data_IF_477327854531
#
_entry.id   IF_477327854531
#
_cell.length_a   1.000
_cell.length_b   1.000
_cell.length_c   1.000
_cell.angle_alpha   90.00
_cell.angle_beta   90.00
_cell.angle_gamma   90.00
#
_symmetry.space_group_name_H-M   'P 1'
#
loop_
_entity.id
_entity.type
_entity.pdbx_description
1 polymer ?
#
# COMPACT_ATOMS: atom_id res chain seq x y z
N UNK A 1 5.31 -2.53 5.47
CA UNK A 1 5.17 -1.26 6.38
C UNK A 1 5.61 -0.09 5.80
N UNK A 2 5.02 1.12 6.03
CA UNK A 2 5.55 2.29 5.06
C UNK A 2 5.78 3.24 5.75
N UNK A 3 6.54 3.71 5.13
CA UNK A 3 7.15 5.23 5.91
C UNK A 3 6.73 6.37 5.40
N UNK A 4 5.71 7.85 6.25
CA UNK A 4 5.19 8.55 5.54
C UNK A 4 5.89 9.86 5.87
N UNK A 5 6.25 10.67 4.85
CA UNK A 5 6.72 11.73 5.10
C UNK A 5 5.56 13.06 4.32
N UNK A 6 5.04 14.13 5.81
CA UNK A 6 4.15 15.30 5.89
C UNK A 6 5.20 16.27 5.10
N UNK A 7 4.84 17.03 4.01
CA UNK A 7 5.68 17.92 3.71
C UNK A 7 5.48 19.35 4.60
N UNK A 8 5.71 20.59 5.00
CA UNK A 8 5.62 21.73 6.06
C UNK A 8 4.72 22.27 5.73
N UNK A 9 4.19 22.52 4.71
CA UNK A 9 2.57 23.07 4.08
C UNK A 9 1.67 22.18 4.14
N UNK A 10 1.73 21.11 4.55
CA UNK A 10 1.11 20.29 4.46
C UNK A 10 0.02 20.09 6.02
N UNK A 11 -1.49 19.73 5.89
CA UNK A 11 -2.18 19.52 7.15
C UNK A 11 -1.86 18.55 8.33
N UNK A 12 -1.15 17.74 7.78
CA UNK A 12 -0.70 16.45 8.89
C UNK A 12 -1.33 15.26 8.91
N UNK A 13 -2.68 15.30 8.31
CA UNK A 13 -3.65 14.23 8.69
C UNK A 13 -3.88 13.72 7.51
N UNK A 14 -4.19 12.44 7.22
CA UNK A 14 -4.74 11.86 5.98
C UNK A 14 -5.25 10.40 6.28
N UNK A 15 -5.41 9.74 5.06
CA UNK A 15 -6.20 8.32 5.14
C UNK A 15 -5.02 7.54 4.29
N UNK A 16 -3.89 6.11 4.86
CA UNK A 16 -3.54 5.79 4.23
C UNK A 16 -3.93 4.36 3.61
N UNK A 17 -4.28 4.01 2.49
CA UNK A 17 -4.86 3.07 1.83
C UNK A 17 -3.74 2.49 1.07
N UNK A 18 -4.17 0.99 1.01
CA UNK A 18 -3.74 0.17 0.63
C UNK A 18 -3.93 -1.21 -0.20
N UNK A 19 -4.23 -1.11 -0.99
CA UNK A 19 -5.27 -2.33 -1.73
C UNK A 19 -4.29 -3.30 -2.81
N UNK A 20 -4.59 -4.87 -2.31
CA UNK A 20 -3.79 -5.52 -3.09
C UNK A 20 -4.36 -6.24 -4.04
N UNK A 21 -3.63 -6.30 -5.55
CA UNK A 21 -3.86 -7.02 -6.81
C UNK A 21 -3.54 -7.86 -7.48
N UNK A 22 -4.19 -8.47 -7.85
CA UNK A 22 -3.62 -9.90 -9.09
C UNK A 22 -3.38 -9.36 -10.39
N UNK A 23 -2.38 -8.38 -10.65
CA UNK A 23 -2.48 -7.06 -11.54
C UNK A 23 -1.47 -6.05 -11.07
N UNK A 24 -1.13 -5.25 -12.17
CA UNK A 24 -1.02 -3.68 -12.54
C UNK A 24 -2.17 -3.03 -12.42
N UNK A 25 -2.94 -3.46 -13.10
CA UNK A 25 -4.44 -2.37 -13.25
C UNK A 25 -5.06 -2.04 -12.30
N UNK A 26 -5.55 -1.26 -12.33
CA UNK A 26 -7.05 -0.62 -11.22
C UNK A 26 -8.19 -1.63 -11.19
N UNK A 27 -8.11 -2.16 -12.10
CA UNK A 27 -9.23 -3.41 -12.39
C UNK A 27 -9.11 -4.40 -12.16
N UNK A 28 -7.78 -4.71 -11.72
CA UNK A 28 -7.57 -6.26 -11.34
C UNK A 28 -7.66 -6.63 -10.24
N UNK A 29 -8.12 -7.93 -10.04
CA UNK A 29 -8.96 -8.50 -8.85
C UNK A 29 -8.13 -8.12 -7.64
N UNK A 30 -9.07 -7.85 -6.95
CA UNK A 30 -8.95 -7.22 -5.30
C UNK A 30 -8.85 -7.99 -4.74
N UNK A 31 -6.96 -8.67 -3.96
CA UNK A 31 -7.03 -10.00 -3.07
C UNK A 31 -7.58 -9.16 -1.32
N UNK A 32 -6.73 -7.98 -1.22
CA UNK A 32 -7.04 -7.57 0.31
C UNK A 32 -6.76 -6.10 0.31
N UNK A 33 -7.25 -5.28 1.36
CA UNK A 33 -7.34 -4.39 1.54
C UNK A 33 -6.92 -3.50 3.09
N UNK A 34 -6.06 -2.90 3.15
CA UNK A 34 -5.56 -2.11 4.28
C UNK A 34 -5.86 -0.52 4.17
N UNK A 35 -6.81 -0.07 4.98
CA UNK A 35 -7.16 1.60 5.49
C UNK A 35 -6.61 1.68 6.53
N UNK A 36 -5.91 2.57 6.85
CA UNK A 36 -5.33 3.59 8.44
C UNK A 36 -5.22 4.68 8.10
N UNK A 37 -5.98 5.20 9.03
CA UNK A 37 -6.22 6.45 9.16
C UNK A 37 -4.81 7.00 10.09
N UNK A 38 -3.99 8.40 9.67
CA UNK A 38 -2.61 9.16 10.48
C UNK A 38 -3.02 10.39 10.65
N UNK A 39 -2.14 10.88 11.84
CA UNK A 39 -1.86 12.11 11.93
C UNK A 39 -0.26 12.47 12.18
N UNK A 40 0.17 13.36 11.53
CA UNK A 40 1.54 13.97 12.23
C UNK A 40 1.71 14.67 12.34
N UNK A 41 2.98 15.26 12.74
CA UNK A 41 3.40 17.07 12.21
C UNK A 41 3.47 17.27 11.47
N UNK A 42 3.51 18.24 10.92
CA UNK A 42 4.18 19.28 9.24
C UNK A 42 5.56 19.06 9.56
N UNK A 43 6.27 18.11 8.52
CA UNK A 43 7.75 18.53 8.22
C UNK A 43 8.38 17.00 9.27
N UNK A 44 7.62 16.55 9.58
CA UNK A 44 7.81 14.68 10.08
C UNK A 44 7.56 13.69 9.29
N UNK A 45 7.91 12.82 9.81
CA UNK A 45 7.42 10.93 9.41
C UNK A 45 6.93 10.64 10.31
N UNK A 46 5.70 9.64 10.03
CA UNK A 46 5.02 8.57 10.79
C UNK A 46 5.40 7.35 10.05
N UNK A 47 4.75 6.03 11.01
CA UNK A 47 5.20 4.90 9.89
C UNK A 47 3.11 4.64 10.05
N UNK A 48 2.91 3.74 9.47
CA UNK A 48 1.57 3.16 9.55
C UNK A 48 1.82 1.46 9.38
N UNK A 49 1.65 0.01 9.77
CA UNK A 49 1.61 -1.29 9.25
C UNK A 49 0.64 -1.59 8.63
N UNK A 50 1.10 -2.09 7.11
CA UNK A 50 -0.13 -2.35 6.13
C UNK A 50 -0.24 -3.84 6.81
N UNK A 51 -1.51 -3.88 6.82
CA UNK A 51 -1.70 -5.55 7.24
C UNK A 51 -3.14 -6.23 6.15
N UNK A 52 -2.43 -7.27 5.41
CA UNK A 52 -3.15 -7.54 4.04
C UNK A 52 -3.53 -8.86 4.64
N UNK A 53 -4.28 -10.25 4.66
CA UNK A 53 -4.11 -11.24 4.57
C UNK A 53 -4.70 -11.53 3.21
N UNK A 54 -2.92 -12.22 2.78
CA UNK A 54 -2.87 -13.00 0.94
C UNK A 54 -3.35 -13.78 0.94
N UNK A 55 -3.96 -14.62 0.15
CA UNK A 55 -4.24 -16.30 -0.19
C UNK A 55 -3.35 -16.20 -1.15
N UNK A 56 -2.49 -16.71 -1.20
CA UNK A 56 -1.88 -17.46 -2.25
C UNK A 56 -1.81 -18.48 -2.55
N UNK A 57 -2.95 -18.39 -4.19
CA UNK A 57 -2.87 -19.51 -5.03
C UNK A 57 -2.42 -19.74 -6.43
N UNK A 58 -1.71 -18.96 -6.75
CA UNK A 58 -1.11 -19.14 -7.83
C UNK A 58 0.47 -18.18 -7.71
N UNK A 59 1.39 -18.76 -8.58
CA UNK A 59 2.59 -17.74 -8.48
C UNK A 59 2.32 -17.06 -9.63
N UNK A 60 3.11 -15.74 -9.36
CA UNK A 60 3.14 -14.52 -10.42
C UNK A 60 3.29 -13.17 -9.28
N UNK A 61 2.85 -11.96 -10.11
CA UNK A 61 2.97 -10.79 -9.53
C UNK A 61 1.79 -10.06 -8.73
N UNK A 62 2.13 -10.24 -7.52
CA UNK A 62 0.92 -9.17 -6.76
C UNK A 62 1.20 -7.66 -6.76
N UNK A 63 -0.05 -6.73 -6.76
CA UNK A 63 0.85 -5.51 -6.24
C UNK A 63 0.09 -4.45 -5.43
N UNK A 64 0.54 -3.83 -4.35
CA UNK A 64 0.11 -2.97 -3.52
C UNK A 64 0.24 -1.79 -4.21
N UNK A 65 -1.28 -1.64 -4.18
CA UNK A 65 -1.47 0.20 -4.78
C UNK A 65 -1.50 0.96 -3.45
N UNK A 66 -0.84 1.88 -3.32
CA UNK A 66 -0.49 2.49 -2.04
C UNK A 66 -0.82 3.69 -2.59
N UNK A 67 -1.78 4.84 -1.66
CA UNK A 67 -2.25 6.31 -1.97
C UNK A 67 -2.18 6.84 -0.50
N UNK A 68 -2.33 8.07 -0.49
CA UNK A 68 -2.91 8.86 0.70
C UNK A 68 -4.22 9.64 0.24
N UNK A 69 -5.07 9.29 0.76
CA UNK A 69 -6.54 10.28 0.51
C UNK A 69 -6.87 9.58 -0.95
N UNK A 70 -6.77 10.23 -1.80
CA UNK A 70 -7.40 10.36 -3.38
C UNK A 70 -6.70 10.82 -4.34
N UNK A 71 -5.11 10.62 -3.71
CA UNK A 71 -4.25 10.65 -4.77
C UNK A 71 -3.38 9.94 -5.19
N UNK A 72 -2.45 10.30 -6.53
CA UNK A 72 -2.37 8.93 -7.44
C UNK A 72 -1.88 7.80 -6.96
N UNK A 73 -2.15 6.75 -7.22
CA UNK A 73 -1.54 5.23 -6.70
C UNK A 73 -0.05 5.12 -6.77
N UNK A 74 0.72 4.96 -5.78
CA UNK A 74 1.56 4.31 -6.01
C UNK A 74 1.92 2.54 -5.63
N UNK A 75 2.42 1.92 -7.02
CA UNK A 75 2.57 0.76 -6.85
C UNK A 75 3.43 -0.34 -6.60
N UNK A 76 3.72 -1.14 -5.78
CA UNK A 76 4.79 -1.89 -5.24
C UNK A 76 4.15 -2.89 -5.57
N UNK A 77 5.40 -4.01 -6.27
CA UNK A 77 5.41 -5.48 -6.48
C UNK A 77 5.86 -6.23 -5.42
N UNK A 78 5.05 -7.23 -5.13
CA UNK A 78 5.59 -8.41 -4.54
C UNK A 78 5.47 -9.47 -5.49
N UNK A 79 6.85 -10.36 -5.73
CA UNK A 79 6.97 -10.94 -6.34
C UNK A 79 6.84 -12.72 -5.61
N UNK A 80 5.55 -13.45 -5.85
CA UNK A 80 5.60 -14.85 -5.55
C UNK A 80 6.24 -15.84 -6.59
N UNK A 81 6.94 -16.83 -6.07
CA UNK A 81 8.41 -17.28 -7.05
C UNK A 81 8.34 -18.79 -6.49
N UNK A 82 8.18 -19.83 -7.63
CA UNK A 82 8.27 -21.04 -6.77
C UNK A 82 9.28 -21.75 -6.00
N UNK A 83 9.27 -22.77 -5.53
CA UNK A 83 10.64 -23.12 -4.59
C UNK A 83 11.79 -23.37 -5.40
N UNK A 84 12.85 -22.83 -4.88
CA UNK A 84 13.99 -23.51 -5.54
C UNK A 84 14.27 -25.02 -5.00
N UNK A 85 14.95 -25.85 -6.05
CA UNK A 85 15.32 -27.05 -5.82
C UNK A 85 16.40 -27.19 -4.73
#
# INVERSE_FOLDING_TARGET
>A
MALIYCQASEPGSGVFEVIFRDGFDEDSEQLARNVSPFTVEPGKFTYRLVRGALELTKYGLIFAHCRIDKEEWHKVPLTLLPPVA
#
